data_IF_309034965617
#
_entry.id   IF_309034965617
#
_cell.length_a   1.000
_cell.length_b   1.000
_cell.length_c   1.000
_cell.angle_alpha   90.00
_cell.angle_beta   90.00
_cell.angle_gamma   90.00
#
_symmetry.space_group_name_H-M   'P 1'
#
loop_
_entity.id
_entity.type
_entity.pdbx_description
1 polymer ?
#
# COMPACT_ATOMS: atom_id res chain seq x y z
N UNK A 1 24.81 -3.90 -16.86
CA UNK A 1 23.58 -3.61 -16.31
C UNK A 1 23.10 -5.07 -15.65
N UNK A 2 23.02 -4.66 -14.45
CA UNK A 2 21.94 -5.75 -13.30
C UNK A 2 20.99 -5.81 -14.35
N UNK A 3 20.27 -6.73 -14.03
CA UNK A 3 18.77 -6.90 -14.80
C UNK A 3 17.74 -6.65 -13.69
N UNK A 4 16.64 -6.14 -13.66
CA UNK A 4 15.98 -5.49 -12.95
C UNK A 4 14.63 -6.78 -12.59
N UNK A 5 14.39 -7.51 -11.31
CA UNK A 5 13.63 -8.28 -10.91
C UNK A 5 11.98 -7.99 -11.10
N UNK A 6 11.39 -7.91 -12.18
CA UNK A 6 9.84 -7.44 -12.46
C UNK A 6 8.88 -8.68 -11.60
N UNK A 7 9.38 -9.78 -11.32
CA UNK A 7 8.97 -10.65 -11.03
C UNK A 7 8.29 -10.44 -9.94
N UNK A 8 9.64 -10.05 -9.12
CA UNK A 8 9.57 -9.66 -7.42
C UNK A 8 9.70 -8.39 -7.02
N UNK A 9 9.31 -7.45 -8.12
CA UNK A 9 9.64 -5.83 -8.02
C UNK A 9 8.88 -5.66 -9.54
N UNK A 10 7.66 -5.54 -9.10
CA UNK A 10 6.68 -5.32 -10.60
C UNK A 10 6.65 -3.49 -10.87
N UNK A 11 6.71 -2.91 -9.86
CA UNK A 11 6.55 -1.81 -9.63
C UNK A 11 8.56 -0.91 -9.82
N UNK A 12 8.13 -0.05 -10.65
CA UNK A 12 9.60 0.34 -10.48
C UNK A 12 9.49 1.85 -9.48
N UNK A 13 10.65 2.33 -9.16
CA UNK A 13 10.99 3.55 -8.05
C UNK A 13 10.99 4.32 -8.98
N UNK A 14 10.57 5.68 -8.72
CA UNK A 14 11.34 6.73 -9.58
C UNK A 14 12.35 6.37 -10.48
N UNK A 15 13.46 6.39 -9.77
CA UNK A 15 14.32 6.66 -10.29
C UNK A 15 14.38 5.29 -11.37
N UNK A 16 14.14 3.96 -10.85
CA UNK A 16 14.16 2.85 -11.59
C UNK A 16 13.42 3.15 -13.07
N UNK A 17 12.44 3.87 -12.83
CA UNK A 17 11.48 4.21 -14.34
C UNK A 17 12.65 5.01 -15.53
N UNK A 18 13.35 5.85 -14.68
CA UNK A 18 14.46 6.95 -15.73
C UNK A 18 14.89 5.36 -16.79
N UNK A 19 15.71 4.02 -16.01
CA UNK A 19 16.28 3.26 -16.74
C UNK A 19 15.67 2.05 -17.45
N UNK A 20 14.38 1.35 -16.64
CA UNK A 20 13.88 0.21 -17.27
C UNK A 20 12.39 0.53 -17.54
N UNK A 21 11.86 1.50 -17.56
CA UNK A 21 10.30 1.77 -17.79
C UNK A 21 10.26 1.09 -19.10
N UNK A 22 10.54 1.16 -20.02
CA UNK A 22 10.78 0.28 -21.46
C UNK A 22 10.80 -1.19 -21.66
N UNK A 23 11.55 -1.54 -20.36
CA UNK A 23 11.79 -3.09 -20.29
C UNK A 23 10.41 -3.62 -19.23
N UNK A 24 10.18 -2.80 -18.68
CA UNK A 24 9.06 -3.61 -18.01
C UNK A 24 7.62 -4.12 -18.73
N UNK A 25 7.50 -5.69 -18.44
CA UNK A 25 6.68 -6.27 -19.13
C UNK A 25 5.20 -5.76 -18.33
N UNK A 26 5.06 -5.18 -17.68
CA UNK A 26 3.59 -4.56 -17.10
C UNK A 26 3.13 -3.02 -16.82
N UNK A 27 2.45 -2.74 -17.22
CA UNK A 27 1.69 -1.31 -17.01
C UNK A 27 2.13 -0.98 -15.64
N UNK A 28 3.07 0.35 -15.34
CA UNK A 28 3.40 0.94 -14.43
C UNK A 28 2.24 1.85 -13.69
N UNK A 29 1.70 1.93 -12.61
CA UNK A 29 0.53 2.84 -12.13
C UNK A 29 1.01 3.79 -12.01
N UNK A 30 0.77 4.80 -12.33
CA UNK A 30 1.23 6.41 -12.42
C UNK A 30 0.21 7.38 -12.26
N UNK A 31 -1.04 6.74 -12.06
CA UNK A 31 -2.28 7.75 -11.87
C UNK A 31 -3.09 7.03 -10.99
N UNK A 32 -4.23 7.60 -10.24
CA UNK A 32 -5.05 7.12 -9.67
C UNK A 32 -5.18 6.12 -10.53
N UNK A 33 -6.02 4.88 -9.17
CA UNK A 33 -6.95 4.07 -10.20
C UNK A 33 -7.65 3.18 -9.07
N UNK A 34 -8.67 2.48 -9.57
CA UNK A 34 -9.69 1.26 -8.83
C UNK A 34 -9.60 0.21 -8.43
N UNK A 35 -9.14 -0.70 -7.83
CA UNK A 35 -8.62 -2.14 -7.67
C UNK A 35 -9.26 -2.31 -6.51
N UNK A 36 -9.34 -3.83 -6.67
CA UNK A 36 -9.88 -4.60 -5.96
C UNK A 36 -9.07 -5.26 -5.10
N UNK A 37 -9.89 -5.37 -3.23
CA UNK A 37 -9.34 -5.95 -2.36
C UNK A 37 -9.17 -7.28 -2.34
N UNK A 38 -8.09 -8.23 -2.32
CA UNK A 38 -8.10 -9.85 -2.31
C UNK A 38 -7.75 -10.24 -1.12
N UNK A 39 -6.79 -8.97 -0.33
CA UNK A 39 -6.43 -9.74 0.84
C UNK A 39 -5.54 -8.41 1.44
N UNK A 40 -5.86 -8.46 3.07
CA UNK A 40 -5.37 -7.69 3.90
C UNK A 40 -4.17 -8.38 4.65
N UNK A 41 -2.50 -7.51 4.39
CA UNK A 41 -1.89 -8.43 4.87
C UNK A 41 -1.30 -8.02 6.24
N UNK A 42 -1.24 -7.17 7.04
CA UNK A 42 -1.38 -6.50 7.94
C UNK A 42 -2.21 -4.87 7.92
N UNK A 43 -2.33 -4.10 9.28
CA UNK A 43 -3.47 -3.09 9.63
C UNK A 43 -3.01 -2.02 8.30
N UNK A 44 -1.48 -2.04 7.75
CA UNK A 44 -1.69 -1.12 6.64
C UNK A 44 -1.09 -1.54 5.33
N UNK A 45 -0.80 -3.11 5.19
CA UNK A 45 -0.35 -3.51 3.73
C UNK A 45 -1.81 -4.02 3.47
N UNK A 46 -2.42 -3.96 2.31
CA UNK A 46 -3.22 -4.57 1.25
C UNK A 46 -2.64 -5.62 0.18
N UNK A 47 -3.18 -6.53 -0.53
CA UNK A 47 -2.87 -6.97 -1.93
C UNK A 47 -4.06 -6.75 -2.52
N UNK A 48 -3.80 -6.33 -3.74
CA UNK A 48 -5.33 -5.39 -4.64
C UNK A 48 -4.94 -6.46 -6.33
N UNK A 49 -5.85 -6.27 -6.58
CA UNK A 49 -6.06 -6.96 -8.03
C UNK A 49 -6.55 -5.78 -8.93
N UNK A 50 -5.92 -5.38 -10.26
CA UNK A 50 -6.20 -4.43 -11.31
C UNK A 50 -6.19 -5.68 -12.17
N UNK A 51 -7.46 -4.57 -13.37
CA UNK A 51 -7.90 -4.91 -14.75
C UNK A 51 -6.80 -5.27 -15.44
N UNK A 52 -5.94 -4.18 -15.77
CA UNK A 52 -4.67 -3.86 -16.37
C UNK A 52 -3.51 -4.60 -15.85
N UNK A 53 -3.73 -5.56 -15.06
CA UNK A 53 -2.48 -7.02 -14.75
C UNK A 53 -3.29 -8.14 -14.60
N UNK A 54 -2.28 -9.33 -14.99
CA UNK A 54 -2.64 -10.97 -14.60
C UNK A 54 -2.24 -10.93 -13.75
N UNK A 55 -1.92 -10.19 -11.90
CA UNK A 55 -1.06 -10.71 -10.87
C UNK A 55 -1.64 -9.69 -9.60
N UNK A 56 -1.66 -10.30 -8.62
CA UNK A 56 -1.89 -9.49 -7.19
C UNK A 56 -0.94 -8.83 -6.99
N UNK A 57 -1.25 -7.40 -6.52
CA UNK A 57 0.22 -6.73 -5.98
C UNK A 57 -0.16 -5.65 -4.55
N UNK A 58 1.28 -5.83 -3.92
CA UNK A 58 0.85 -5.45 -2.06
C UNK A 58 0.83 -3.69 -2.46
N UNK A 59 -0.07 -2.88 -2.02
CA UNK A 59 -0.27 -1.39 -1.57
C UNK A 59 0.22 -1.13 -0.09
N UNK A 60 0.84 -0.65 0.35
CA UNK A 60 1.30 -0.26 1.69
C UNK A 60 0.51 1.33 1.73
N UNK A 61 -0.01 1.13 2.93
CA UNK A 61 -1.24 2.77 2.94
C UNK A 61 -0.21 3.82 3.36
N UNK A 62 -0.36 4.89 2.90
CA UNK A 62 0.39 6.33 3.36
C UNK A 62 -0.20 6.82 4.96
N UNK A 63 0.61 7.34 5.48
CA UNK A 63 0.70 8.41 6.68
C UNK A 63 0.50 7.69 8.06
N UNK A 64 0.60 6.40 7.94
CA UNK A 64 -0.13 5.48 8.88
C UNK A 64 1.03 4.22 9.57
N UNK A 65 1.27 3.63 10.72
CA UNK A 65 1.86 2.58 11.01
C UNK A 65 0.79 1.99 11.61
N UNK A 66 0.76 0.83 11.10
CA UNK A 66 -0.11 -0.70 12.15
C UNK A 66 1.23 -1.34 12.86
N UNK A 67 0.71 -1.94 13.86
CA UNK A 67 1.65 -3.48 14.19
C UNK A 67 1.49 -4.29 13.12
N UNK A 68 2.61 -4.56 13.39
CA UNK A 68 2.95 -6.20 12.17
C UNK A 68 2.21 -7.17 12.59
N UNK A 69 1.78 -8.00 11.73
CA UNK A 69 0.71 -8.99 12.41
C UNK A 69 1.21 -9.84 13.60
N UNK A 70 2.66 -9.82 13.77
CA UNK A 70 3.22 -10.92 15.09
C UNK A 70 3.43 -9.94 16.29
N UNK A 71 3.48 -8.90 15.90
CA UNK A 71 3.08 -8.07 17.71
C UNK A 71 1.88 -7.65 18.09
N UNK A 72 2.06 -7.32 19.23
CA UNK A 72 0.39 -6.91 19.93
C UNK A 72 -0.34 -6.10 19.69
N UNK A 73 -1.74 -6.01 19.46
CA UNK A 73 -2.49 -5.71 18.65
C UNK A 73 -2.74 -5.98 17.04
N UNK A 74 -1.57 -6.71 16.30
CA UNK A 74 -1.47 -6.59 14.73
C UNK A 74 -2.71 -7.58 14.03
N UNK A 75 -3.26 -8.36 14.85
CA UNK A 75 -4.33 -9.22 14.08
C UNK A 75 -5.40 -8.85 14.64
N UNK A 76 -5.57 -7.91 15.59
CA UNK A 76 -6.82 -6.95 15.97
C UNK A 76 -6.91 -6.44 14.68
N UNK A 77 -5.98 -5.22 14.46
CA UNK A 77 -5.19 -4.30 13.27
C UNK A 77 -5.86 -4.92 12.22
N UNK A 78 -5.26 -6.14 11.59
CA UNK A 78 -5.79 -6.87 10.34
C UNK A 78 -7.14 -6.76 10.14
N UNK A 79 -7.74 -7.51 10.97
CA UNK A 79 -8.98 -7.95 11.48
C UNK A 79 -9.94 -6.81 10.95
N UNK A 80 -9.44 -5.72 11.75
CA UNK A 80 -10.41 -4.41 11.39
C UNK A 80 -10.48 -4.02 10.42
N UNK A 81 -9.14 -3.62 9.28
CA UNK A 81 -9.28 -3.27 8.40
C UNK A 81 -9.57 -4.37 7.17
N UNK A 82 -9.39 -5.98 7.21
CA UNK A 82 -10.46 -6.76 6.53
C UNK A 82 -11.81 -6.52 6.38
N UNK A 83 -12.35 -6.16 7.92
CA UNK A 83 -13.86 -5.94 7.69
C UNK A 83 -14.49 -4.95 7.21
N UNK A 84 -13.43 -3.65 6.88
CA UNK A 84 -13.96 -2.63 5.92
C UNK A 84 -14.01 -2.93 4.62
N UNK A 85 -12.78 -3.09 4.50
CA UNK A 85 -12.16 -3.29 2.70
C UNK A 85 -12.29 -4.48 1.56
N UNK A 86 -12.29 -5.99 2.63
CA UNK A 86 -11.67 -6.94 1.63
C UNK A 86 -13.19 -7.52 0.82
N UNK A 87 -12.95 -7.54 -0.20
CA UNK A 87 -13.28 -7.95 -1.65
C UNK A 87 -14.04 -6.91 -1.94
N UNK A 88 -13.94 -5.77 -1.56
CA UNK A 88 -14.22 -4.20 -1.85
C UNK A 88 -13.25 -4.13 -2.86
N UNK A 89 -13.70 -2.68 -4.10
CA UNK A 89 -13.51 -1.92 -4.92
C UNK A 89 -12.95 -0.77 -4.51
N UNK A 90 -11.37 -0.49 -3.93
CA UNK A 90 -11.21 0.88 -3.16
C UNK A 90 -10.41 1.87 -4.74
N UNK A 91 -10.54 3.03 -4.31
CA UNK A 91 -9.52 4.00 -5.20
C UNK A 91 -8.05 3.85 -4.51
N UNK A 92 -7.36 4.04 -5.40
CA UNK A 92 -5.61 4.18 -4.66
C UNK A 92 -4.98 5.44 -5.32
N UNK A 93 -4.82 6.16 -4.44
CA UNK A 93 -4.42 7.87 -4.68
C UNK A 93 -3.04 7.72 -4.32
N UNK A 94 -1.77 7.70 -5.47
CA UNK A 94 -0.85 7.49 -5.21
C UNK A 94 -0.09 8.97 -4.66
N UNK A 95 1.20 8.43 -3.76
CA UNK A 95 1.62 9.64 -2.91
C UNK A 95 2.89 10.04 -4.26
N UNK A 96 3.87 11.18 -3.65
CA UNK A 96 4.86 11.89 -4.33
C UNK A 96 5.73 11.01 -4.90
N UNK A 97 5.91 9.84 -3.69
CA UNK A 97 6.97 9.06 -3.31
C UNK A 97 5.99 7.38 -3.72
N UNK A 98 6.09 7.13 -4.89
CA UNK A 98 5.04 6.35 -5.51
C UNK A 98 5.52 4.74 -4.92
N UNK A 99 7.00 4.62 -4.92
CA UNK A 99 6.80 2.73 -4.50
C UNK A 99 7.82 3.56 -3.80
N UNK A 100 7.91 2.26 -2.39
CA UNK A 100 8.59 2.72 -1.56
C UNK A 100 10.21 1.48 -1.57
N UNK A 101 11.29 1.60 -0.70
CA UNK A 101 12.17 0.88 -0.90
C UNK A 101 12.21 -0.58 -1.20
N UNK A 102 11.34 -1.25 -0.25
CA UNK A 102 10.96 -2.53 -0.72
C UNK A 102 9.96 -3.13 -2.23
N UNK A 103 9.81 -1.98 -2.81
CA UNK A 103 8.91 -1.72 -4.04
C UNK A 103 7.30 -2.28 -3.78
N UNK A 104 7.16 -1.90 -2.61
CA UNK A 104 5.01 -1.50 -2.63
C UNK A 104 5.20 -0.15 -2.94
N UNK A 105 3.60 -0.42 -3.35
CA UNK A 105 3.24 1.04 -3.76
C UNK A 105 2.69 1.55 -2.45
N UNK A 106 3.39 3.21 -2.23
CA UNK A 106 2.70 3.94 -1.66
C UNK A 106 2.07 4.95 -1.56
N UNK A 107 0.41 4.71 -1.45
CA UNK A 107 -0.94 5.02 -1.41
C UNK A 107 -1.85 5.41 -0.92
N UNK A 108 -2.46 6.08 -0.46
CA UNK A 108 -3.91 6.48 0.20
C UNK A 108 -5.28 5.51 -0.43
N UNK A 109 -5.77 5.03 0.45
CA UNK A 109 -6.70 3.91 0.07
C UNK A 109 -8.36 4.48 0.21
N UNK A 110 -8.91 4.73 -0.76
CA UNK A 110 -10.22 4.82 -0.35
C UNK A 110 -11.48 4.38 -0.53
N UNK A 111 -12.07 3.93 0.71
CA UNK A 111 -13.18 3.46 0.01
C UNK A 111 -14.61 4.02 0.25
N UNK A 112 -15.25 4.07 -0.51
CA UNK A 112 -16.51 4.92 -0.73
C UNK A 112 -16.76 6.15 -0.12
N UNK A 113 -15.52 7.13 -0.40
CA UNK A 113 -14.95 8.34 -0.31
C UNK A 113 -14.56 8.47 1.98
N UNK A 114 -14.02 7.62 2.43
CA UNK A 114 -13.90 7.54 3.65
C UNK A 114 -12.27 7.17 2.96
N UNK A 115 -11.18 7.86 3.88
CA UNK A 115 -9.78 7.32 3.84
C UNK A 115 -9.33 6.55 4.93
N UNK A 116 -9.00 5.29 4.14
CA UNK A 116 -8.96 3.94 5.12
C UNK A 116 -7.46 4.04 6.15
N UNK A 117 -6.96 4.64 6.00
CA UNK A 117 -5.25 5.46 7.19
C UNK A 117 -6.03 6.06 7.42
N UNK A 118 -6.62 7.18 7.59
CA UNK A 118 -7.37 7.70 9.03
C UNK A 118 -8.00 7.07 9.50
N UNK A 119 -9.37 6.42 8.99
CA UNK A 119 -10.46 5.36 9.39
C UNK A 119 -9.61 4.55 10.11
N UNK A 120 -8.55 3.76 10.36
CA UNK A 120 -7.92 2.99 11.37
C UNK A 120 -7.39 3.57 12.30
N UNK A 121 -6.42 4.87 11.92
CA UNK A 121 -5.94 5.31 12.73
C UNK A 121 -7.37 6.11 14.17
N UNK A 122 -8.38 6.55 13.63
CA UNK A 122 -9.46 7.02 14.41
C UNK A 122 -10.12 5.90 15.31
N UNK A 123 -10.25 4.77 14.98
CA UNK A 123 -10.44 3.28 15.96
C UNK A 123 -9.13 3.24 16.73
N UNK A 124 -8.17 3.11 16.49
CA UNK A 124 -7.08 2.82 17.41
C UNK A 124 -5.97 1.44 16.94
N UNK A 125 -6.77 1.19 15.29
CA UNK A 125 -5.77 0.17 14.70
C UNK A 125 -4.61 0.76 14.21
N UNK A 126 -4.09 1.74 13.69
CA UNK A 126 -2.95 1.99 13.62
C UNK A 126 -2.43 3.85 14.31
N UNK A 127 -1.07 4.03 14.60
CA UNK A 127 -0.88 5.46 14.30
C UNK A 127 -0.33 6.33 13.37
N UNK A 128 -0.38 7.96 13.80
CA UNK A 128 0.11 8.27 12.39
C UNK A 128 1.19 8.45 12.34
N UNK A 129 2.49 8.54 11.21
CA UNK A 129 3.91 8.45 11.31
C UNK A 129 3.97 10.24 11.71
N UNK A 130 3.05 10.92 12.47
CA UNK A 130 3.28 12.48 13.01
C UNK A 130 3.23 12.12 14.27
N UNK A 131 2.31 11.63 14.62
CA UNK A 131 2.59 11.13 16.24
C UNK A 131 3.35 10.50 16.77
N UNK A 132 3.71 9.22 15.93
CA UNK A 132 5.08 8.56 15.85
C UNK A 132 6.13 9.51 15.87
N UNK A 133 6.02 10.93 15.23
CA UNK A 133 7.82 11.23 15.83
C UNK A 133 7.54 12.25 16.87
N UNK A 134 6.72 12.32 17.56
CA UNK A 134 6.72 12.93 18.71
C UNK A 134 6.64 12.32 19.91
N UNK A 135 6.70 10.95 19.97
CA UNK A 135 6.58 10.49 20.74
C UNK A 135 8.30 9.43 21.07
N UNK A 136 8.86 9.44 19.76
CA UNK A 136 10.53 8.80 19.65
C UNK A 136 11.10 10.00 19.78
N UNK A 137 10.57 11.49 20.04
CA UNK A 137 11.83 12.55 20.61
C UNK A 137 12.57 12.65 19.13
N UNK A 138 12.33 13.13 18.73
CA UNK A 138 13.63 13.26 16.79
C UNK A 138 13.30 14.94 16.57
#
# INVERSE_FOLDING_TARGET
>A
AHKHDFKRFPELTNSQMQIHYFQSPHKQILEPITARVVKVTDGDTIRVEWDERDFDFPIRMANLAAPELLEEGGKESQNFLEKEILGEDVDIILTKTRVEKWGRLLAYVINRGLNMGEHSINFGHAVSWKERKLEVGF
#
